data_IF_036075004469
#
_entry.id   IF_036075004469
#
_cell.length_a   1.000
_cell.length_b   1.000
_cell.length_c   1.000
_cell.angle_alpha   90.00
_cell.angle_beta   90.00
_cell.angle_gamma   90.00
#
_symmetry.space_group_name_H-M   'P 1'
#
loop_
_entity.id
_entity.type
_entity.pdbx_description
1 polymer ?
#
# COMPACT_ATOMS: atom_id res chain seq x y z
N UNK A 1 -12.01 -9.55 7.58
CA UNK A 1 -12.43 -9.04 6.58
C UNK A 1 -11.84 -10.25 5.32
N UNK A 2 -12.87 -10.66 4.17
CA UNK A 2 -12.57 -11.40 3.36
C UNK A 2 -12.48 -11.10 2.01
N UNK A 3 -11.66 -11.42 1.35
CA UNK A 3 -11.02 -10.58 -0.16
C UNK A 3 -12.80 -10.63 -0.86
N UNK A 4 -13.40 -11.51 -1.14
CA UNK A 4 -14.23 -11.31 -1.52
C UNK A 4 -15.37 -9.86 -1.31
N UNK A 5 -15.30 -9.87 0.15
CA UNK A 5 -15.39 -8.26 0.46
C UNK A 5 -14.57 -7.39 -0.02
N UNK A 6 -13.57 -7.55 0.23
CA UNK A 6 -12.66 -6.28 -0.47
C UNK A 6 -13.15 -5.71 -1.80
N UNK A 7 -13.06 -6.83 -2.46
CA UNK A 7 -13.38 -7.27 -4.18
C UNK A 7 -14.46 -6.36 -4.02
N UNK A 8 -15.54 -6.79 -3.81
CA UNK A 8 -17.04 -5.85 -3.50
C UNK A 8 -17.23 -4.33 -3.68
N UNK A 9 -16.25 -4.20 -1.80
CA UNK A 9 -16.24 -2.57 -1.72
C UNK A 9 -15.02 -1.63 -3.31
N UNK A 10 -14.52 -2.32 -3.16
CA UNK A 10 -13.61 -1.73 -4.67
C UNK A 10 -14.13 -1.46 -5.88
N UNK A 11 -14.99 -2.47 -5.91
CA UNK A 11 -15.93 -2.32 -7.64
C UNK A 11 -16.92 -1.22 -7.08
N UNK A 12 -17.52 -1.20 -6.02
CA UNK A 12 -18.29 -0.55 -5.92
C UNK A 12 -18.25 1.28 -5.91
N UNK A 13 -16.91 1.24 -5.25
CA UNK A 13 -16.16 2.76 -5.27
C UNK A 13 -15.60 3.15 -6.22
N UNK A 14 -15.50 2.23 -7.34
CA UNK A 14 -15.65 2.81 -9.00
C UNK A 14 -16.68 3.52 -9.59
N UNK A 15 -16.14 4.75 -10.60
CA UNK A 15 -17.29 5.83 -10.72
C UNK A 15 -17.73 5.27 -11.79
N UNK A 16 -19.06 4.97 -11.48
CA UNK A 16 -19.96 4.70 -12.77
C UNK A 16 -20.49 2.88 -11.73
N UNK A 17 -20.14 2.42 -11.15
CA UNK A 17 -19.99 1.50 -10.01
C UNK A 17 -19.78 0.15 -11.11
N UNK A 18 -20.11 -0.78 -10.52
CA UNK A 18 -20.10 -2.13 -11.53
C UNK A 18 -20.36 -2.34 -12.29
N UNK A 19 -21.27 -1.84 -13.08
CA UNK A 19 -21.97 -2.00 -14.77
C UNK A 19 -20.50 -1.03 -15.40
N UNK A 20 -20.13 -0.01 -15.12
CA UNK A 20 -19.05 0.75 -15.49
C UNK A 20 -17.72 -0.12 -15.70
N UNK A 21 -17.52 -0.48 -14.54
CA UNK A 21 -16.50 -1.54 -13.97
C UNK A 21 -16.78 -2.09 -15.40
N UNK A 22 -17.33 -3.20 -15.18
CA UNK A 22 -17.82 -4.69 -16.23
C UNK A 22 -17.23 -4.24 -17.66
N UNK A 23 -17.90 -2.80 -17.93
CA UNK A 23 -17.57 -2.24 -19.37
C UNK A 23 -16.06 -2.29 -19.37
N UNK A 24 -15.37 -1.65 -18.75
CA UNK A 24 -14.10 -1.42 -18.86
C UNK A 24 -12.68 -2.72 -18.35
N UNK A 25 -13.67 -4.03 -18.28
CA UNK A 25 -13.18 -5.35 -18.04
C UNK A 25 -13.68 -6.00 -19.41
N UNK A 26 -14.53 -5.44 -20.07
CA UNK A 26 -14.91 -6.61 -21.13
C UNK A 26 -15.51 -7.24 -21.10
N UNK A 27 -16.13 -7.32 -19.61
CA UNK A 27 -17.37 -8.67 -18.69
C UNK A 27 -18.83 -8.18 -18.70
N UNK A 28 -19.53 -9.49 -18.44
CA UNK A 28 -21.07 -9.14 -18.49
C UNK A 28 -21.19 -7.91 -16.93
N UNK A 29 -21.96 -7.13 -16.79
CA UNK A 29 -22.28 -6.53 -15.60
C UNK A 29 -22.87 -7.38 -14.57
N UNK A 30 -23.82 -8.88 -15.36
CA UNK A 30 -24.39 -9.72 -14.62
C UNK A 30 -23.59 -10.36 -14.38
N UNK A 31 -22.53 -10.88 -14.66
CA UNK A 31 -21.48 -11.87 -14.37
C UNK A 31 -20.76 -11.14 -12.90
N UNK A 32 -20.03 -9.88 -13.48
CA UNK A 32 -19.46 -9.45 -12.76
C UNK A 32 -20.22 -9.09 -11.36
N UNK A 33 -21.12 -8.33 -11.36
CA UNK A 33 -22.12 -8.67 -9.76
C UNK A 33 -22.26 -9.76 -9.25
N UNK A 34 -22.59 -11.08 -9.95
CA UNK A 34 -22.60 -12.62 -9.32
C UNK A 34 -20.84 -12.76 -8.69
N UNK A 35 -20.18 -12.78 -9.53
CA UNK A 35 -18.92 -13.48 -8.75
C UNK A 35 -18.08 -12.33 -8.00
N UNK A 36 -18.59 -11.27 -7.58
CA UNK A 36 -18.65 -10.02 -6.49
C UNK A 36 -19.38 -10.11 -5.13
N UNK A 37 -20.71 -10.92 -5.42
CA UNK A 37 -21.76 -10.83 -4.41
C UNK A 37 -20.86 -11.89 -3.18
N UNK A 38 -20.82 -11.11 -2.13
CA UNK A 38 -20.09 -12.73 -1.27
C UNK A 38 -21.42 -13.31 -0.73
N UNK A 39 -22.51 -13.56 -1.17
CA UNK A 39 -23.55 -14.24 -0.36
C UNK A 39 -23.77 -15.90 -1.58
N UNK A 40 -22.93 -15.64 -2.69
CA UNK A 40 -22.80 -16.46 -3.79
C UNK A 40 -21.58 -17.23 -4.16
N UNK A 41 -21.49 -18.55 -3.31
CA UNK A 41 -20.70 -19.39 -3.42
C UNK A 41 -20.44 -20.53 -4.79
N UNK A 42 -21.04 -20.15 -5.66
CA UNK A 42 -21.07 -20.84 -7.18
C UNK A 42 -19.92 -20.18 -8.25
N UNK A 43 -20.03 -18.66 -7.86
CA UNK A 43 -19.43 -17.74 -8.46
C UNK A 43 -18.30 -17.17 -8.02
N UNK A 44 -16.66 -16.80 -8.26
CA UNK A 44 -15.94 -16.10 -8.03
C UNK A 44 -14.98 -15.66 -8.67
N UNK A 45 -14.60 -14.44 -8.63
CA UNK A 45 -13.29 -13.63 -9.28
C UNK A 45 -12.27 -14.77 -9.27
N UNK A 46 -11.91 -14.93 -10.51
CA UNK A 46 -10.32 -15.54 -10.63
C UNK A 46 -9.37 -14.85 -10.29
N UNK A 47 -7.59 -14.94 -10.34
CA UNK A 47 -6.68 -14.58 -10.43
C UNK A 47 -6.45 -13.42 -10.87
N UNK A 48 -6.78 -13.40 -12.25
CA UNK A 48 -6.50 -12.21 -13.41
C UNK A 48 -7.81 -11.50 -13.15
N UNK A 49 -8.93 -11.46 -13.14
CA UNK A 49 -9.96 -10.53 -12.71
C UNK A 49 -9.78 -9.68 -11.90
N UNK A 50 -9.68 -10.51 -10.48
CA UNK A 50 -9.34 -9.69 -9.17
C UNK A 50 -7.81 -8.77 -9.58
N UNK A 51 -7.12 -9.06 -10.57
CA UNK A 51 -6.11 -8.20 -11.26
C UNK A 51 -6.37 -6.92 -11.73
N UNK A 52 -7.03 -7.35 -12.65
CA UNK A 52 -7.85 -6.19 -13.78
C UNK A 52 -8.78 -5.22 -12.68
N UNK A 53 -9.49 -5.99 -11.85
CA UNK A 53 -10.24 -5.04 -11.31
C UNK A 53 -9.49 -3.82 -10.19
N UNK A 54 -8.03 -4.53 -9.56
CA UNK A 54 -7.62 -3.65 -9.06
C UNK A 54 -6.82 -2.25 -9.37
N UNK A 55 -6.25 -2.83 -10.83
CA UNK A 55 -5.57 -1.83 -11.76
C UNK A 55 -6.94 -0.80 -12.60
N UNK A 56 -7.71 -0.91 -12.48
CA UNK A 56 -9.00 -0.50 -12.90
C UNK A 56 -9.58 0.18 -11.66
N UNK A 57 -9.59 -0.17 -10.78
CA UNK A 57 -9.95 0.51 -9.24
C UNK A 57 -8.91 1.78 -8.75
N UNK A 58 -7.50 1.63 -9.04
CA UNK A 58 -6.60 1.71 -8.39
C UNK A 58 -6.27 1.30 -7.24
N UNK A 59 -6.50 -0.17 -6.81
CA UNK A 59 -6.63 -0.56 -5.36
C UNK A 59 -5.63 -1.46 -5.72
N UNK A 60 -4.38 -1.52 -5.79
CA UNK A 60 -3.11 -2.82 -5.92
C UNK A 60 -2.77 -2.16 -4.95
N UNK A 61 -2.65 -1.22 -4.01
CA UNK A 61 -2.04 -1.18 -2.88
C UNK A 61 -2.81 -1.74 -1.42
N UNK A 62 -4.27 -1.49 -1.61
CA UNK A 62 -5.15 -2.34 -0.84
C UNK A 62 -5.04 -3.27 -0.70
N UNK A 63 -4.86 -4.27 -1.98
CA UNK A 63 -4.84 -5.40 -1.87
C UNK A 63 -3.60 -6.27 -1.70
N UNK A 64 -2.71 -5.42 -1.63
CA UNK A 64 -1.32 -5.81 -0.89
C UNK A 64 -1.52 -5.73 0.67
N UNK A 65 -1.76 -4.47 1.15
CA UNK A 65 -2.44 -4.44 2.64
C UNK A 65 -3.16 -5.62 2.67
N UNK A 66 -4.30 -6.00 2.17
CA UNK A 66 -5.26 -7.05 2.74
C UNK A 66 -4.19 -8.05 2.68
N UNK A 67 -3.53 -8.95 1.95
CA UNK A 67 -2.64 -10.18 2.07
C UNK A 67 -1.37 -9.82 2.87
N UNK A 68 -0.60 -8.88 2.72
CA UNK A 68 0.59 -8.27 3.90
C UNK A 68 -0.38 -8.57 5.46
N UNK A 69 -1.38 -8.05 5.40
CA UNK A 69 -2.30 -8.40 7.27
C UNK A 69 -1.72 -9.91 7.49
N UNK A 70 -2.50 -10.89 6.54
CA UNK A 70 -2.34 -11.93 6.70
C UNK A 70 -1.23 -13.01 6.43
N UNK A 71 -0.23 -12.23 6.54
CA UNK A 71 1.42 -13.08 6.21
C UNK A 71 1.98 -12.84 7.42
N UNK A 72 1.69 -11.39 8.58
CA UNK A 72 1.62 -10.89 9.31
C UNK A 72 2.91 -9.76 9.02
N UNK A 73 3.01 -9.16 8.05
CA UNK A 73 3.47 -8.38 7.30
C UNK A 73 3.37 -6.90 6.91
N UNK A 74 4.57 -6.45 6.48
CA UNK A 74 3.52 -4.74 6.44
C UNK A 74 4.16 -4.37 4.72
N UNK A 75 3.41 -3.39 4.24
CA UNK A 75 3.86 -2.94 2.90
C UNK A 75 4.30 -1.63 3.01
N UNK A 76 5.32 -1.88 2.36
CA UNK A 76 5.98 -0.09 2.35
C UNK A 76 5.98 -0.04 0.23
N UNK A 77 5.40 1.46 0.30
CA UNK A 77 5.43 1.66 -1.16
C UNK A 77 6.74 2.63 -0.99
N UNK A 78 7.58 1.93 -2.25
CA UNK A 78 8.86 2.53 -3.09
C UNK A 78 8.69 3.71 -3.38
N UNK A 79 9.86 4.76 -3.31
CA UNK A 79 9.22 5.99 -3.62
C UNK A 79 9.64 6.14 -5.22
N UNK A 80 8.94 7.46 -5.40
CA UNK A 80 9.62 7.60 -7.24
C UNK A 80 10.99 7.85 -6.65
N UNK A 81 12.01 6.81 -7.86
CA UNK A 81 13.02 7.03 -7.34
C UNK A 81 13.82 8.70 -9.00
N UNK A 82 14.04 9.72 -8.61
CA UNK A 82 14.20 10.15 -9.61
C UNK A 82 15.18 9.87 -10.51
N UNK A 83 14.72 10.10 -11.80
CA UNK A 83 15.73 9.48 -13.01
C UNK A 83 17.10 9.71 -13.03
N UNK A 84 17.15 10.96 -12.50
CA UNK A 84 18.94 11.97 -12.54
C UNK A 84 19.28 13.05 -11.11
N UNK A 85 19.00 12.29 -10.51
CA UNK A 85 19.98 13.01 -9.37
C UNK A 85 21.03 12.39 -8.83
N UNK A 86 22.48 13.31 -9.09
CA UNK A 86 23.51 12.64 -8.36
C UNK A 86 23.26 12.91 -7.12
N UNK A 87 22.59 12.24 -6.22
CA UNK A 87 21.96 12.33 -4.54
C UNK A 87 23.43 11.55 -4.47
N UNK A 88 24.59 11.52 -4.22
CA UNK A 88 25.34 10.86 -3.52
C UNK A 88 25.30 9.88 -2.82
N UNK A 89 25.37 8.76 -2.49
CA UNK A 89 25.37 7.51 -1.64
C UNK A 89 25.36 8.19 -0.17
N UNK A 90 26.26 9.32 0.05
CA UNK A 90 26.37 9.94 1.43
C UNK A 90 25.00 10.84 1.24
N UNK A 91 24.22 11.31 0.54
CA UNK A 91 23.36 12.46 0.81
C UNK A 91 21.84 11.27 1.46
N UNK A 92 22.13 10.64 0.32
CA UNK A 92 20.76 8.83 0.69
C UNK A 92 21.14 8.27 2.28
N UNK A 93 22.68 8.40 2.56
CA UNK A 93 22.59 7.95 3.95
C UNK A 93 22.54 9.07 5.32
N UNK A 94 22.31 10.60 5.11
CA UNK A 94 22.49 11.52 5.43
C UNK A 94 20.57 11.63 5.71
N UNK A 95 19.87 11.67 4.49
CA UNK A 95 18.49 11.54 4.52
C UNK A 95 17.94 10.74 5.63
N UNK A 96 18.57 9.39 5.42
CA UNK A 96 18.14 8.39 6.95
C UNK A 96 18.08 9.05 8.40
N UNK A 97 19.38 9.66 8.52
CA UNK A 97 19.98 10.01 9.99
C UNK A 97 18.69 10.86 10.02
N UNK A 98 18.58 11.93 8.96
CA UNK A 98 17.71 12.77 9.58
C UNK A 98 16.21 12.01 9.98
N UNK A 99 15.73 11.49 8.63
CA UNK A 99 13.84 10.65 9.63
C UNK A 99 14.30 9.89 10.47
N UNK A 100 15.36 9.55 11.00
CA UNK A 100 15.64 9.21 12.29
C UNK A 100 15.38 9.35 13.43
N UNK A 101 16.17 10.90 13.42
CA UNK A 101 16.23 11.97 13.80
C UNK A 101 14.55 12.41 14.70
N UNK A 102 13.51 12.48 13.19
CA UNK A 102 12.19 12.69 13.58
C UNK A 102 11.46 12.09 14.19
N UNK A 103 11.75 10.76 13.90
CA UNK A 103 10.86 9.71 14.63
C UNK A 103 11.34 9.35 16.33
N UNK A 104 12.87 9.88 16.22
CA UNK A 104 13.25 9.63 17.34
C UNK A 104 12.35 10.52 18.65
N UNK A 105 12.79 11.92 17.71
CA UNK A 105 11.90 13.19 18.35
C UNK A 105 10.02 12.87 19.20
N UNK A 106 9.97 12.22 17.70
CA UNK A 106 8.15 12.24 18.05
C UNK A 106 8.03 11.21 18.76
N UNK A 107 8.58 9.85 18.77
CA UNK A 107 8.74 9.16 19.80
C UNK A 107 8.54 9.53 21.86
N UNK A 108 10.18 10.25 21.76
CA UNK A 108 10.24 11.03 22.73
C UNK A 108 9.01 12.09 23.15
N UNK A 109 8.45 13.02 22.70
CA UNK A 109 7.26 13.94 23.07
C UNK A 109 6.43 13.06 23.12
N UNK A 110 5.81 11.47 22.12
CA UNK A 110 4.71 10.89 22.69
C UNK A 110 4.79 9.98 23.89
N UNK A 111 5.72 9.50 24.29
CA UNK A 111 6.22 9.04 25.48
C UNK A 111 6.17 9.54 26.70
N UNK A 112 6.27 10.79 26.88
CA UNK A 112 6.93 12.00 27.39
C UNK A 112 5.63 11.74 29.41
N UNK A 113 4.82 11.56 28.91
CA UNK A 113 3.94 11.17 30.06
C UNK A 113 3.83 9.98 30.59
N UNK A 114 4.47 8.70 29.72
CA UNK A 114 4.27 7.68 29.95
C UNK A 114 3.37 6.92 28.76
N UNK A 115 2.48 7.10 28.47
CA UNK A 115 1.54 6.34 28.00
C UNK A 115 1.58 6.88 26.46
N UNK A 116 1.45 6.06 25.75
CA UNK A 116 0.78 6.46 24.34
C UNK A 116 -0.22 6.40 23.22
N UNK A 117 -1.41 7.80 23.34
CA UNK A 117 -2.39 7.40 22.47
C UNK A 117 -2.62 6.91 21.17
N UNK A 118 -3.76 6.56 21.12
CA UNK A 118 -3.91 5.89 19.83
C UNK A 118 -3.50 7.06 18.36
N UNK A 119 -3.43 8.63 18.51
CA UNK A 119 -3.01 9.43 17.53
C UNK A 119 -1.52 9.42 17.30
N UNK A 120 -1.10 9.43 18.80
CA UNK A 120 0.16 9.49 18.57
C UNK A 120 1.19 8.15 17.94
N UNK A 121 0.50 7.27 18.72
CA UNK A 121 0.84 6.16 18.11
C UNK A 121 0.52 5.53 16.54
N UNK A 122 -0.18 6.78 15.92
CA UNK A 122 -0.05 6.78 14.64
C UNK A 122 0.36 7.50 13.88
N UNK A 123 0.89 8.74 14.58
CA UNK A 123 1.89 9.57 14.08
C UNK A 123 3.20 9.26 14.06
N UNK A 124 3.78 7.75 15.05
CA UNK A 124 4.93 7.53 15.47
C UNK A 124 4.63 6.68 13.72
N UNK A 125 3.74 5.26 13.65
CA UNK A 125 3.39 4.97 13.00
C UNK A 125 3.86 5.64 11.39
N UNK A 126 3.67 6.63 11.32
CA UNK A 126 4.04 7.67 10.09
C UNK A 126 5.26 7.73 9.86
N UNK A 127 5.85 8.30 10.87
CA UNK A 127 7.73 8.23 11.00
C UNK A 127 8.28 6.96 10.34
N UNK A 128 7.65 5.28 10.99
CA UNK A 128 8.41 4.55 10.74
C UNK A 128 8.59 4.26 8.92
N UNK A 129 7.12 4.41 8.25
CA UNK A 129 6.96 4.73 7.37
C UNK A 129 7.72 5.15 6.30
N UNK A 130 8.37 6.48 7.08
CA UNK A 130 8.93 7.46 6.29
C UNK A 130 10.90 7.09 6.29
N UNK A 131 11.29 6.53 7.19
CA UNK A 131 12.19 5.66 7.62
C UNK A 131 12.46 4.78 6.66
N UNK A 132 11.21 3.49 6.62
CA UNK A 132 11.58 2.05 5.51
C UNK A 132 11.35 2.47 4.32
N UNK A 133 10.42 4.28 3.75
CA UNK A 133 11.18 4.37 2.42
C UNK A 133 12.32 4.77 2.33
N UNK A 134 12.83 5.86 3.09
CA UNK A 134 14.23 6.53 2.66
C UNK A 134 15.36 5.10 3.13
N UNK A 135 15.44 3.92 3.38
CA UNK A 135 15.92 2.54 3.54
C UNK A 135 16.24 1.90 2.31
N UNK A 136 14.78 2.18 1.79
CA UNK A 136 14.70 1.24 0.49
C UNK A 136 15.25 1.48 -0.76
N UNK A 137 14.86 3.42 -0.57
CA UNK A 137 15.43 4.29 -1.69
C UNK A 137 17.37 4.12 -1.86
N UNK A 138 17.73 3.85 -0.02
CA UNK A 138 19.32 4.09 -0.30
C UNK A 138 19.63 2.66 -0.88
N UNK A 139 18.97 1.41 -0.33
CA UNK A 139 19.28 0.42 -0.84
C UNK A 139 19.25 0.24 -2.49
N UNK A 140 18.27 0.78 -3.03
CA UNK A 140 18.53 0.80 -4.96
C UNK A 140 19.29 2.01 -5.68
N UNK A 141 20.08 2.55 -4.89
CA UNK A 141 20.58 3.32 -5.18
C UNK A 141 22.25 2.78 -4.56
N UNK A 142 22.35 1.96 -3.87
CA UNK A 142 23.81 0.85 -3.76
C UNK A 142 23.66 0.42 -4.65
N UNK A 143 22.47 -0.24 -4.89
CA UNK A 143 22.39 -1.50 -6.25
C UNK A 143 23.16 -1.26 -7.61
N UNK A 144 22.82 0.20 -7.81
CA UNK A 144 23.38 0.99 -9.17
C UNK A 144 24.72 0.96 -9.27
N UNK A 145 25.58 1.26 -7.87
CA UNK A 145 26.63 1.46 -7.57
C UNK A 145 27.94 0.05 -7.75
N UNK A 146 26.77 -1.08 -7.20
CA UNK A 146 27.24 -2.53 -7.25
C UNK A 146 28.16 -2.71 -8.35
N UNK A 147 29.21 -3.41 -8.60
CA UNK A 147 30.23 -3.71 -10.17
C UNK A 147 30.04 -5.29 -9.90
#
# INVERSE_FOLDING_TARGET
MTIQHLAYRLAHSFNGGVVALAAVMGKSDKVLASKLNPNVDTHHLNIAELDMLADFTDSNLALAEYFAQKAHAVVVVLPAIPDESDMGLLDGYMAIMKEMGELASRFQTAYSDGDISQKEFEQITKEVSDVQSKLLAFQAQIKRVVR
#
